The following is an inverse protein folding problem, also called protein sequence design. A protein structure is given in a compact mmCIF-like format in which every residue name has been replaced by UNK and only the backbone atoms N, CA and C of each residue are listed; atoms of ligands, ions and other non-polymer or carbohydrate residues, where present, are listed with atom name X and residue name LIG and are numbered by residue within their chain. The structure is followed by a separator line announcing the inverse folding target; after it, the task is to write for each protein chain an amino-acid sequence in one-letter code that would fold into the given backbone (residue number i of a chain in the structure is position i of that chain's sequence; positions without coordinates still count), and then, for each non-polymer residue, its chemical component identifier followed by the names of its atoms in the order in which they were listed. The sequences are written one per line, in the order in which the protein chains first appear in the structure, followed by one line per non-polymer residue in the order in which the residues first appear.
data_IF_065532125259
#
_entry.id   IF_065532125259
#
_cell.length_a   1.000
_cell.length_b   1.000
_cell.length_c   1.000
_cell.angle_alpha   90.00
_cell.angle_beta   90.00
_cell.angle_gamma   90.00
#
_symmetry.space_group_name_H-M   'P 1'
#
loop_
_entity.id
_entity.type
_entity.pdbx_description
1 polymer ?
#
# COMPACT_ATOMS: atom_id res chain seq x y z
N UNK A 1 -0.59 -6.29 -14.58
CA UNK A 1 0.29 -7.39 -15.12
C UNK A 1 0.74 -6.74 -16.38
N UNK A 2 2.06 -6.78 -17.24
CA UNK A 2 3.10 -6.02 -18.02
C UNK A 2 2.08 -6.69 -19.51
N UNK A 3 1.84 -8.37 -19.18
CA UNK A 3 1.96 -8.90 -20.13
C UNK A 3 -0.29 -9.25 -20.24
N UNK A 4 -0.85 -8.61 -19.29
CA UNK A 4 -2.10 -8.82 -19.33
C UNK A 4 -2.92 -9.89 -18.68
N UNK A 5 -1.74 -10.53 -17.75
CA UNK A 5 -2.56 -11.44 -17.15
C UNK A 5 -2.99 -10.99 -15.54
N UNK A 6 -3.81 -11.77 -15.41
CA UNK A 6 -4.92 -11.66 -14.30
C UNK A 6 -4.09 -11.63 -13.18
N UNK A 7 -4.81 -11.30 -11.73
CA UNK A 7 -3.90 -11.28 -10.69
C UNK A 7 -3.50 -13.00 -10.30
N UNK A 8 -4.74 -13.94 -10.27
CA UNK A 8 -4.25 -15.01 -9.44
C UNK A 8 -3.48 -15.53 -10.36
N UNK A 9 -3.32 -15.88 -11.71
CA UNK A 9 -2.35 -16.48 -12.46
C UNK A 9 -0.88 -16.17 -12.09
N UNK A 10 -0.67 -14.20 -11.92
CA UNK A 10 0.24 -13.72 -11.48
C UNK A 10 0.88 -14.47 -10.23
N UNK A 11 0.10 -14.65 -9.61
CA UNK A 11 0.30 -14.79 -8.46
C UNK A 11 0.83 -16.26 -8.19
N UNK A 12 0.12 -17.05 -8.72
CA UNK A 12 0.46 -18.56 -8.60
C UNK A 12 2.20 -18.44 -9.53
N UNK A 13 2.16 -17.60 -10.66
CA UNK A 13 3.45 -18.14 -11.46
C UNK A 13 4.80 -17.76 -10.17
N UNK A 14 4.03 -16.13 -9.60
CA UNK A 14 5.69 -15.79 -8.95
C UNK A 14 5.78 -17.00 -7.57
N UNK A 15 4.85 -17.64 -6.88
CA UNK A 15 4.59 -18.69 -5.93
C UNK A 15 5.17 -20.20 -6.41
N UNK A 16 5.01 -20.62 -7.46
CA UNK A 16 5.11 -21.56 -8.01
C UNK A 16 6.87 -21.73 -8.79
N UNK A 17 7.20 -20.60 -8.69
CA UNK A 17 8.90 -20.32 -8.98
C UNK A 17 9.35 -20.36 -7.94
N UNK A 18 8.91 -20.02 -6.37
CA UNK A 18 9.65 -19.70 -5.51
C UNK A 18 9.35 -21.08 -4.52
N UNK A 19 10.95 -21.73 -4.87
CA UNK A 19 11.16 -23.18 -3.62
C UNK A 19 10.96 -22.40 -2.25
N UNK A 20 11.43 -21.44 -1.82
CA UNK A 20 11.21 -20.88 -0.58
C UNK A 20 9.98 -19.59 -0.05
N UNK A 21 8.63 -19.91 -0.86
CA UNK A 21 7.42 -19.33 -0.69
C UNK A 21 6.68 -19.24 0.61
N UNK A 22 6.92 -20.77 1.37
CA UNK A 22 6.30 -20.13 2.67
C UNK A 22 7.38 -19.52 3.67
N UNK A 23 7.95 -18.91 3.14
CA UNK A 23 8.71 -17.97 4.12
C UNK A 23 8.58 -16.29 3.90
N UNK A 24 7.47 -16.07 2.27
CA UNK A 24 7.11 -15.06 1.64
C UNK A 24 5.71 -14.83 2.02
N UNK A 25 5.43 -13.34 1.85
CA UNK A 25 4.03 -13.00 1.49
C UNK A 25 3.98 -11.68 0.84
N UNK A 26 2.74 -12.24 0.03
CA UNK A 26 2.68 -11.28 -1.47
C UNK A 26 1.53 -10.73 -1.76
N UNK A 27 1.14 -9.77 -1.69
CA UNK A 27 -0.33 -9.12 -2.39
C UNK A 27 -0.04 -8.56 -4.27
N UNK A 28 -0.83 -9.10 -4.74
CA UNK A 28 -0.87 -8.78 -6.14
C UNK A 28 -1.98 -7.90 -6.46
N UNK A 29 -2.45 -6.99 -7.31
CA UNK A 29 -3.78 -6.28 -7.72
C UNK A 29 -3.79 -6.27 -9.73
N UNK A 30 -4.53 -6.94 -10.60
CA UNK A 30 -4.14 -6.13 -11.97
C UNK A 30 -4.82 -5.18 -11.96
N UNK A 31 -5.19 -5.01 -13.33
CA UNK A 31 -5.51 -3.49 -13.78
C UNK A 31 -7.11 -3.07 -13.68
N UNK A 32 -7.80 -4.36 -13.41
CA UNK A 32 -9.47 -4.43 -13.27
C UNK A 32 -9.79 -4.27 -11.95
N UNK A 33 -8.56 -4.31 -10.66
CA UNK A 33 -8.89 -4.35 -9.65
C UNK A 33 -8.97 -5.44 -8.83
N UNK A 34 -9.01 -6.81 -9.43
CA UNK A 34 -9.40 -7.37 -8.88
C UNK A 34 -7.66 -8.11 -8.14
N UNK A 35 -7.81 -8.44 -7.09
CA UNK A 35 -6.40 -8.85 -5.97
C UNK A 35 -6.68 -10.51 -5.55
N UNK A 36 -5.25 -10.93 -5.41
CA UNK A 36 -5.29 -12.57 -5.17
C UNK A 36 -3.34 -12.07 -4.11
N UNK A 37 -3.67 -12.51 -3.15
CA UNK A 37 -2.62 -12.69 -2.03
C UNK A 37 -2.25 -14.17 -1.49
N UNK A 38 -1.05 -14.27 -1.20
CA UNK A 38 -0.25 -15.40 -0.55
C UNK A 38 0.29 -15.08 1.06
N UNK A 39 -0.02 -15.70 1.84
CA UNK A 39 0.75 -16.19 3.06
C UNK A 39 1.48 -17.26 3.11
N UNK A 40 2.86 -17.61 3.23
CA UNK A 40 3.13 -18.79 3.26
C UNK A 40 3.48 -19.66 4.54
N UNK A 41 3.18 -20.54 4.96
CA UNK A 41 2.77 -21.15 6.45
C UNK A 41 3.50 -21.10 7.58
N UNK A 42 5.29 -20.37 6.96
CA UNK A 42 6.53 -20.30 7.45
C UNK A 42 6.40 -19.19 8.08
N UNK A 43 6.00 -18.19 7.59
CA UNK A 43 5.69 -17.00 8.20
C UNK A 43 5.29 -16.90 9.64
N UNK A 44 5.77 -15.72 10.31
CA UNK A 44 5.54 -15.50 11.81
C UNK A 44 3.85 -15.00 12.24
N UNK A 45 3.20 -15.92 12.82
CA UNK A 45 2.02 -15.24 13.45
C UNK A 45 1.59 -14.45 14.79
N UNK A 46 0.40 -13.37 14.53
CA UNK A 46 -0.36 -13.85 13.65
C UNK A 46 -0.56 -12.70 12.43
N UNK A 47 -0.37 -13.38 10.77
CA UNK A 47 -0.36 -13.16 9.80
C UNK A 47 -1.73 -13.06 9.25
N UNK A 48 -2.05 -12.46 8.27
CA UNK A 48 -3.14 -12.57 7.02
C UNK A 48 -2.68 -11.44 6.14
N UNK A 49 -3.60 -12.14 4.83
CA UNK A 49 -3.95 -11.07 4.00
C UNK A 49 -5.33 -10.76 3.44
N UNK A 50 -5.93 -10.28 2.96
CA UNK A 50 -7.17 -9.90 2.80
C UNK A 50 -7.32 -9.19 1.12
N UNK A 51 -8.16 -9.57 0.78
CA UNK A 51 -8.38 -9.39 -0.74
C UNK A 51 -10.01 -8.74 -1.14
N UNK A 52 -10.23 -7.96 -1.52
CA UNK A 52 -11.40 -7.19 -1.89
C UNK A 52 -11.27 -6.52 -3.40
N UNK A 53 -12.58 -6.23 -3.79
CA UNK A 53 -12.22 -4.96 -5.17
C UNK A 53 -11.42 -3.89 -5.00
N UNK A 54 -10.62 -3.81 -5.57
CA UNK A 54 -9.90 -2.03 -5.63
C UNK A 54 -8.94 -2.57 -3.92
N UNK A 55 -8.70 -3.31 -3.23
CA UNK A 55 -7.76 -3.33 -2.37
C UNK A 55 -7.70 -4.96 -1.90
N UNK A 56 -6.27 -4.89 -1.14
CA UNK A 56 -5.98 -6.16 -0.88
C UNK A 56 -4.64 -5.36 0.43
N UNK A 57 -4.79 -6.35 1.27
CA UNK A 57 -3.93 -5.79 2.57
C UNK A 57 -3.86 -7.22 3.11
N UNK A 58 -2.02 -7.13 3.45
CA UNK A 58 -1.06 -7.72 4.09
C UNK A 58 -0.80 -7.23 5.18
N UNK A 59 -0.24 -7.92 5.81
CA UNK A 59 0.05 -8.12 7.62
C UNK A 59 0.97 -9.66 7.54
N UNK A 60 1.66 -9.48 8.45
CA UNK A 60 2.75 -10.65 8.78
C UNK A 60 3.64 -9.95 10.37
N UNK A 61 3.69 -11.15 10.99
CA UNK A 61 4.24 -10.68 12.54
C UNK A 61 3.87 -9.58 13.17
N UNK A 62 2.32 -9.37 12.94
CA UNK A 62 1.97 -8.41 13.65
C UNK A 62 1.39 -8.45 15.05
N UNK A 63 1.45 -7.54 16.05
CA UNK A 63 0.58 -7.68 17.74
C UNK A 63 -0.39 -8.03 17.66
N UNK A 64 -1.25 -8.35 16.68
CA UNK A 64 -2.79 -8.68 17.07
C UNK A 64 -2.88 -9.11 15.42
N UNK A 65 -4.26 -10.31 15.40
CA UNK A 65 -4.84 -10.37 13.96
C UNK A 65 -6.24 -9.83 13.85
N UNK A 66 -6.52 -8.35 14.89
CA UNK A 66 -7.10 -7.25 14.19
C UNK A 66 -6.78 -6.49 13.44
N UNK A 67 -5.23 -6.13 12.61
CA UNK A 67 -4.29 -5.48 12.46
C UNK A 67 -5.28 -5.26 11.15
N UNK A 68 -5.09 -6.43 9.78
CA UNK A 68 -5.52 -6.61 8.67
C UNK A 68 -6.56 -5.61 8.49
N UNK A 69 -7.89 -6.21 9.42
CA UNK A 69 -8.98 -5.74 9.32
C UNK A 69 -8.99 -4.33 9.76
N UNK A 70 -8.97 -3.90 10.74
CA UNK A 70 -8.67 -2.22 11.09
C UNK A 70 -7.93 -1.52 9.97
N UNK A 71 -6.78 -2.34 9.18
CA UNK A 71 -6.77 -1.71 7.84
C UNK A 71 -7.44 -1.27 7.00
N UNK A 72 -8.34 -2.69 6.31
CA UNK A 72 -9.25 -2.79 5.26
C UNK A 72 -10.57 -1.67 6.03
N UNK A 73 -11.35 -1.82 6.82
CA UNK A 73 -12.01 -0.99 7.21
C UNK A 73 -11.85 0.45 7.35
N UNK A 74 -10.65 1.20 7.92
CA UNK A 74 -10.46 2.09 7.98
C UNK A 74 -10.42 2.88 6.12
N UNK A 75 -9.70 2.05 5.46
CA UNK A 75 -9.91 2.71 4.04
C UNK A 75 -11.05 2.52 3.60
N UNK A 76 -12.23 1.26 4.00
CA UNK A 76 -13.42 1.59 3.54
C UNK A 76 -14.18 2.85 3.81
N UNK A 77 -13.76 3.27 5.24
CA UNK A 77 -14.87 4.30 6.07
C UNK A 77 -14.47 5.15 5.08
N UNK A 78 -13.27 5.40 4.75
CA UNK A 78 -12.88 6.82 3.89
C UNK A 78 -13.19 6.43 2.74
N UNK A 79 -14.46 6.14 2.11
CA UNK A 79 -14.60 6.00 0.76
C UNK A 79 -15.44 7.60 0.23
N UNK A 80 -14.77 7.77 -0.92
CA UNK A 80 -14.91 9.33 -1.42
C UNK A 80 -13.39 10.46 -1.14
N UNK A 81 -12.64 10.06 -0.29
CA UNK A 81 -11.49 10.97 -0.06
C UNK A 81 -10.64 10.51 -1.00
N UNK A 82 -9.87 11.61 -1.36
CA UNK A 82 -8.30 10.84 -1.75
C UNK A 82 -7.63 10.18 -1.66
N UNK A 83 -7.38 9.10 -2.62
CA UNK A 83 -7.02 8.05 -2.69
C UNK A 83 -4.96 8.08 -1.19
N UNK A 84 -4.88 8.90 -1.17
CA UNK A 84 -3.75 9.41 -0.46
C UNK A 84 -4.10 9.05 1.42
N UNK A 85 -5.25 9.80 1.60
CA UNK A 85 -6.02 9.98 2.99
C UNK A 85 -6.57 8.30 2.91
N UNK A 86 -7.70 7.48 2.42
CA UNK A 86 -7.43 6.61 2.29
C UNK A 86 -6.78 5.35 2.73
N UNK A 87 -5.04 5.47 2.17
CA UNK A 87 -4.25 4.34 2.64
C UNK A 87 -3.32 4.82 3.61
N UNK A 88 -3.43 6.29 3.95
CA UNK A 88 -2.66 7.00 5.32
C UNK A 88 -3.50 6.29 6.53
N UNK A 89 -4.93 6.58 6.33
CA UNK A 89 -6.06 6.41 7.46
C UNK A 89 -5.83 4.84 7.45
N UNK A 90 -5.28 3.60 6.55
CA UNK A 90 -5.26 2.20 6.81
C UNK A 90 -4.27 2.18 7.57
N UNK A 91 -3.24 2.72 7.05
CA UNK A 91 -1.98 2.32 7.82
C UNK A 91 -2.10 3.06 9.13
N UNK A 92 -2.33 4.06 9.58
CA UNK A 92 -3.17 4.35 11.07
C UNK A 92 -4.03 3.67 11.79
N UNK A 93 -4.52 2.76 11.18
CA UNK A 93 -5.57 2.07 11.82
C UNK A 93 -5.23 0.77 11.97
N UNK A 94 -4.31 0.19 11.35
CA UNK A 94 -3.03 -0.74 11.57
C UNK A 94 -1.86 -0.50 12.60
N UNK A 95 -1.88 0.56 12.81
CA UNK A 95 -0.51 1.02 13.82
C UNK A 95 -1.28 1.06 15.09
N UNK A 96 -2.62 1.66 15.36
CA UNK A 96 -3.41 1.93 16.21
C UNK A 96 -4.10 0.06 16.62
N UNK A 97 -4.00 -0.53 16.21
CA UNK A 97 -4.23 -2.33 16.43
C UNK A 97 -3.05 -3.22 16.95
N UNK A 98 -1.76 -2.15 17.38
CA UNK A 98 -0.46 -2.60 17.38
C UNK A 98 0.63 -2.68 16.21
N UNK A 99 -0.10 -2.82 15.05
CA UNK A 99 0.98 -3.04 14.01
C UNK A 99 1.83 -3.96 13.76
N UNK A 100 3.12 -4.10 13.53
CA UNK A 100 4.11 -4.70 13.81
C UNK A 100 4.75 -4.92 15.15
N UNK A 101 4.71 -6.48 15.72
CA UNK A 101 5.03 -6.89 16.61
C UNK A 101 6.76 -6.56 17.18
N UNK A 102 7.50 -6.14 16.08
CA UNK A 102 8.97 -5.83 16.14
C UNK A 102 9.26 -4.07 16.23
N UNK A 103 7.73 -3.45 16.81
CA UNK A 103 7.74 -1.93 16.39
C UNK A 103 8.36 -1.46 14.92
N UNK A 104 7.55 -0.40 14.41
CA UNK A 104 7.91 0.21 13.11
C UNK A 104 9.19 0.83 13.32
N UNK A 105 9.68 1.37 12.02
CA UNK A 105 11.22 2.31 11.71
C UNK A 105 10.87 2.91 10.24
N UNK A 106 9.78 2.46 9.50
CA UNK A 106 9.84 3.09 8.30
C UNK A 106 8.10 2.94 7.57
N UNK A 107 7.79 4.13 6.86
CA UNK A 107 6.47 3.76 6.56
C UNK A 107 6.57 4.64 5.03
N UNK A 108 6.08 4.12 3.96
CA UNK A 108 6.03 4.48 2.44
C UNK A 108 4.99 4.52 1.88
N UNK A 109 4.29 5.40 0.67
CA UNK A 109 3.26 5.72 0.31
C UNK A 109 3.46 5.96 -1.01
N UNK A 110 3.24 5.32 -2.22
CA UNK A 110 3.67 5.25 -3.48
C UNK A 110 2.16 5.12 -4.49
N UNK A 111 1.69 6.01 -4.79
CA UNK A 111 0.28 6.38 -5.71
C UNK A 111 0.64 6.52 -7.31
N UNK A 112 0.28 5.56 -8.03
CA UNK A 112 0.67 6.02 -9.62
C UNK A 112 -0.48 6.27 -10.52
N UNK A 113 -0.60 7.58 -11.39
CA UNK A 113 -1.46 7.78 -12.07
C UNK A 113 -1.07 8.06 -13.77
N UNK A 114 -1.99 8.29 -14.86
CA UNK A 114 -1.46 8.88 -15.82
C UNK A 114 -1.59 10.14 -16.41
N UNK A 115 -2.74 10.64 -15.48
CA UNK A 115 -2.75 12.56 -15.65
C UNK A 115 -2.22 12.70 -14.46
N UNK A 116 -1.46 12.79 -13.61
CA UNK A 116 -0.76 13.52 -12.49
C UNK A 116 0.30 12.69 -12.17
N UNK A 117 2.09 13.45 -11.82
CA UNK A 117 3.02 13.24 -10.74
C UNK A 117 3.09 12.09 -10.52
N UNK A 118 3.71 10.75 -9.72
CA UNK A 118 3.52 9.68 -9.29
C UNK A 118 3.75 10.81 -7.35
N UNK A 119 3.35 9.89 -6.43
CA UNK A 119 3.18 10.36 -5.15
C UNK A 119 4.33 8.84 -4.86
N UNK A 120 5.45 9.37 -4.08
CA UNK A 120 6.31 8.43 -3.53
C UNK A 120 7.03 9.41 -2.67
N UNK A 121 6.32 8.91 -1.27
CA UNK A 121 6.67 9.69 -0.53
C UNK A 121 7.25 8.67 0.73
N UNK A 122 8.17 8.86 1.74
CA UNK A 122 8.86 8.07 2.06
C UNK A 122 9.39 8.35 4.01
N UNK A 123 9.38 8.33 4.91
CA UNK A 123 9.92 8.10 6.06
C UNK A 123 10.44 6.71 6.22
N UNK A 124 12.17 6.69 5.79
CA UNK A 124 12.94 5.14 5.99
C UNK A 124 13.54 5.27 7.28
N UNK A 125 13.63 5.84 8.16
CA UNK A 125 13.79 5.54 9.36
C UNK A 125 13.88 6.73 10.26
N UNK A 126 12.32 6.43 11.27
CA UNK A 126 11.51 7.64 12.42
C UNK A 126 10.98 6.37 13.44
N UNK A 127 11.22 6.83 14.41
CA UNK A 127 10.31 6.57 15.55
C UNK A 127 8.82 6.53 15.80
N UNK A 128 8.10 7.31 15.01
CA UNK A 128 7.47 7.54 14.43
C UNK A 128 6.89 7.56 13.06
N UNK A 129 7.41 6.16 12.11
CA UNK A 129 7.20 6.34 10.88
C UNK A 129 5.80 6.75 9.78
N UNK A 130 4.82 6.26 10.63
CA UNK A 130 3.45 6.78 10.03
C UNK A 130 3.05 8.21 10.39
N UNK A 131 3.23 8.49 11.32
CA UNK A 131 3.49 9.76 11.73
C UNK A 131 4.05 10.85 10.78
N UNK A 132 5.26 10.64 10.54
CA UNK A 132 6.70 11.66 10.15
C UNK A 132 5.74 11.13 8.37
N UNK A 133 5.21 10.06 7.91
CA UNK A 133 5.04 9.89 6.42
C UNK A 133 3.66 10.62 5.89
N UNK A 134 2.76 11.24 7.35
CA UNK A 134 1.67 12.19 7.45
C UNK A 134 1.52 13.56 7.04
N UNK A 135 3.25 13.85 7.72
CA UNK A 135 3.53 14.95 7.74
C UNK A 135 3.90 15.44 6.58
N UNK A 136 5.13 14.57 5.78
CA UNK A 136 5.36 14.68 4.28
C UNK A 136 4.06 14.84 3.68
N UNK A 137 3.28 13.98 4.15
CA UNK A 137 1.70 13.90 2.92
C UNK A 137 1.16 14.96 2.88
N UNK A 138 1.27 15.74 3.87
CA UNK A 138 0.46 17.24 4.12
C UNK A 138 1.63 18.23 3.47
N UNK A 139 2.59 18.12 3.49
CA UNK A 139 3.77 19.27 2.91
C UNK A 139 3.50 19.14 1.25
N UNK A 140 2.91 17.60 0.77
CA UNK A 140 3.50 17.11 -0.77
C UNK A 140 1.70 17.49 -0.95
N UNK A 141 0.54 18.34 -0.18
CA UNK A 141 -0.42 18.29 -0.53
C UNK A 141 -0.83 19.80 -0.55
N UNK A 142 0.49 20.50 -0.13
CA UNK A 142 0.59 22.53 0.15
C UNK A 142 0.02 22.55 -1.44
N UNK A 143 -0.92 23.67 -1.26
CA UNK A 143 -1.14 24.16 -2.58
C UNK A 143 -0.04 24.83 -3.45
N UNK A 144 0.86 25.33 -2.86
CA UNK A 144 2.24 25.76 -3.35
C UNK A 144 3.02 24.90 -4.01
N UNK A 145 2.99 24.00 -3.72
CA UNK A 145 3.61 22.79 -3.96
C UNK A 145 2.77 22.10 -5.17
N UNK A 146 1.84 21.84 -4.93
CA UNK A 146 0.93 21.34 -6.03
C UNK A 146 0.56 21.89 -7.41
N UNK A 147 0.45 22.87 -7.29
CA UNK A 147 0.79 24.16 -8.16
C UNK A 147 1.94 23.78 -9.13
N UNK A 148 2.93 23.47 -8.46
CA UNK A 148 4.25 22.94 -8.86
C UNK A 148 3.81 21.78 -9.21
N UNK A 149 3.41 20.37 -9.18
CA UNK A 149 3.26 19.22 -9.38
C UNK A 149 2.61 19.29 -10.93
N UNK A 150 1.45 20.53 -10.48
CA UNK A 150 0.68 20.30 -12.01
C UNK A 150 0.91 21.05 -13.39
N UNK A 151 2.44 21.51 -12.87
CA UNK A 151 3.36 21.83 -14.35
C UNK A 151 3.95 20.44 -14.93
N UNK A 152 4.40 19.77 -14.11
CA UNK A 152 5.17 18.81 -14.61
C UNK A 152 4.50 17.95 -16.08
N UNK A 153 5.07 17.35 -16.16
CA UNK A 153 4.61 16.18 -17.34
C UNK A 153 4.13 14.98 -17.17
N UNK A 154 3.18 13.75 -17.83
CA UNK A 154 2.72 13.00 -17.12
C UNK A 154 2.06 12.07 -18.61
N UNK A 155 1.81 11.06 -18.21
CA UNK A 155 1.84 9.50 -19.09
C UNK A 155 0.85 10.27 -20.58
N UNK A 156 0.01 11.43 -19.86
CA UNK A 156 -1.58 11.75 -20.44
C UNK A 156 -1.02 13.23 -21.30
N UNK A 157 -0.07 13.56 -20.89
CA UNK A 157 0.52 15.33 -21.17
C UNK A 157 2.21 15.00 -21.17
N UNK A 158 3.28 14.65 -21.65
CA UNK A 158 4.66 14.62 -21.26
C UNK A 158 5.11 15.87 -22.24
N UNK A 159 4.58 16.79 -22.50
CA UNK A 159 5.18 17.93 -23.10
C UNK A 159 4.46 18.96 -21.88
N UNK A 160 3.74 19.09 -21.17
CA UNK A 160 3.34 20.37 -19.91
C UNK A 160 4.32 20.76 -19.55
N UNK A 161 4.08 22.26 -19.03
CA UNK A 161 4.74 23.18 -19.20
C UNK A 161 4.13 24.07 -18.09
#
# INVERSE_FOLDING_TARGET
MEDGQDAETALRTLTEADAGRDHRQVIVMDRTGAAAGWTGAANVEPMAHLCAPSLAVAANWVASDRVAGAMRDAFADRAGAPLEERLLAALEAGEAEGGDARGIRSAALRIVSRDRPPVDIRADYDDRPIRALREIARHWAEPGFRAFLDRLPTLEAPHRH
#
